data_IF_744592201345
#
_entry.id   IF_744592201345
#
_cell.length_a   1.000
_cell.length_b   1.000
_cell.length_c   1.000
_cell.angle_alpha   90.00
_cell.angle_beta   90.00
_cell.angle_gamma   90.00
#
_symmetry.space_group_name_H-M   'P 1'
#
loop_
_entity.id
_entity.type
_entity.pdbx_description
1 polymer ?
#
# COMPACT_ATOMS: atom_id res chain seq x y z
N UNK A 1 -41.41 19.28 -16.33
CA UNK A 1 -41.64 20.00 -15.61
C UNK A 1 -40.97 19.53 -13.67
N UNK A 2 -40.04 20.13 -13.24
CA UNK A 2 -39.32 19.56 -11.92
C UNK A 2 -37.84 18.79 -12.23
N UNK A 3 -36.79 18.95 -11.82
CA UNK A 3 -36.05 20.08 -11.21
C UNK A 3 -35.25 19.19 -11.22
N UNK A 4 -33.89 20.66 -11.72
CA UNK A 4 -32.60 20.12 -11.81
C UNK A 4 -32.06 20.66 -10.21
N UNK A 5 -31.15 19.92 -9.28
CA UNK A 5 -30.22 20.62 -8.39
C UNK A 5 -29.17 20.51 -9.12
N UNK A 6 -28.91 21.89 -8.95
CA UNK A 6 -27.36 22.16 -9.45
C UNK A 6 -26.26 22.72 -8.31
N UNK A 7 -25.08 21.87 -7.89
CA UNK A 7 -24.27 22.04 -6.95
C UNK A 7 -23.32 22.71 -7.51
N UNK A 8 -23.21 24.32 -7.01
CA UNK A 8 -22.39 25.00 -6.88
C UNK A 8 -20.85 24.41 -6.49
N UNK A 9 -19.79 24.63 -7.31
CA UNK A 9 -18.27 24.34 -6.89
C UNK A 9 -17.44 25.50 -6.30
N UNK A 10 -17.01 25.57 -5.17
CA UNK A 10 -16.52 27.11 -4.83
C UNK A 10 -15.08 27.40 -5.63
N UNK A 11 -15.13 28.64 -5.61
CA UNK A 11 -14.25 29.46 -6.54
C UNK A 11 -13.08 29.48 -5.58
N UNK A 12 -11.52 29.10 -6.84
CA UNK A 12 -10.20 29.10 -6.96
C UNK A 12 -9.70 30.85 -6.25
N UNK A 13 -9.87 31.58 -5.63
CA UNK A 13 -8.81 32.87 -5.52
C UNK A 13 -7.58 32.43 -5.81
N UNK A 14 -7.73 33.63 -7.14
CA UNK A 14 -6.22 33.94 -7.44
C UNK A 14 -5.30 34.67 -6.38
N UNK A 15 -3.94 34.21 -6.07
CA UNK A 15 -2.74 35.55 -5.76
C UNK A 15 -1.93 34.68 -6.08
N UNK A 16 -0.92 35.45 -6.71
CA UNK A 16 0.44 35.59 -7.51
C UNK A 16 1.56 35.59 -6.47
N UNK A 17 3.10 34.94 -6.56
CA UNK A 17 3.85 35.45 -6.29
C UNK A 17 5.30 35.06 -5.30
N UNK A 18 5.99 34.17 -6.09
CA UNK A 18 7.35 34.35 -5.64
C UNK A 18 7.75 33.13 -4.69
N UNK A 19 9.39 33.05 -4.21
CA UNK A 19 9.82 31.78 -4.49
C UNK A 19 10.51 30.77 -3.67
N UNK A 20 10.89 29.39 -4.29
CA UNK A 20 11.81 28.42 -2.96
C UNK A 20 12.63 28.66 -3.17
N UNK A 21 12.75 28.01 -1.39
CA UNK A 21 14.43 27.47 -0.67
C UNK A 21 14.06 26.80 -0.08
N UNK A 22 14.78 25.75 -0.53
CA UNK A 22 14.62 23.99 0.19
C UNK A 22 14.88 23.58 1.40
N UNK A 23 14.71 22.76 1.95
CA UNK A 23 15.96 21.53 2.57
C UNK A 23 14.90 19.99 2.75
N UNK A 24 15.59 19.10 2.04
CA UNK A 24 15.85 17.58 2.75
C UNK A 24 15.08 17.27 3.79
N UNK A 25 14.87 15.85 3.26
CA UNK A 25 14.45 14.97 4.40
C UNK A 25 14.88 14.74 6.05
N UNK A 26 14.53 14.84 7.14
CA UNK A 26 14.68 14.28 8.12
C UNK A 26 13.59 14.20 9.26
N UNK A 27 13.64 12.63 9.46
CA UNK A 27 13.24 11.97 10.93
C UNK A 27 12.07 12.85 11.73
N UNK A 28 10.83 11.71 12.02
CA UNK A 28 10.01 11.96 12.29
C UNK A 28 10.58 11.51 13.84
N UNK A 29 11.32 11.97 14.84
CA UNK A 29 11.16 11.58 16.28
C UNK A 29 10.77 13.18 17.30
N UNK A 30 10.03 12.56 17.87
CA UNK A 30 9.57 13.90 18.98
C UNK A 30 8.05 14.52 18.50
N UNK A 31 7.43 14.34 19.22
CA UNK A 31 5.90 14.96 19.79
C UNK A 31 5.14 13.71 21.14
N UNK A 32 6.32 13.53 22.41
CA UNK A 32 5.59 13.37 23.56
C UNK A 32 5.63 14.04 24.41
N UNK A 33 4.68 15.42 24.46
CA UNK A 33 5.31 16.22 25.72
C UNK A 33 4.20 17.44 25.61
N UNK A 34 2.70 17.04 25.69
CA UNK A 34 1.65 18.20 25.57
C UNK A 34 0.88 17.49 26.64
N UNK A 35 0.20 17.16 27.90
CA UNK A 35 -0.53 16.93 28.54
C UNK A 35 -0.10 17.04 30.08
N UNK A 36 0.51 17.82 30.54
CA UNK A 36 0.90 18.24 31.88
C UNK A 36 0.87 19.88 31.87
N UNK A 37 -0.22 20.31 32.66
CA UNK A 37 -0.31 21.91 33.29
C UNK A 37 -1.34 22.38 33.23
N UNK A 38 -2.60 21.97 34.17
CA UNK A 38 -3.62 23.27 34.66
C UNK A 38 -3.85 22.40 35.93
N UNK A 39 -3.39 22.66 36.87
CA UNK A 39 -3.80 22.33 38.50
C UNK A 39 -3.33 24.01 38.60
N UNK A 40 -4.09 24.43 38.81
CA UNK A 40 -4.87 25.90 39.69
C UNK A 40 -5.56 25.76 40.50
N UNK A 41 -4.77 25.77 41.92
CA UNK A 41 -5.01 26.41 43.29
C UNK A 41 -5.87 27.22 43.54
N UNK A 42 -7.10 26.81 43.75
CA UNK A 42 -8.19 27.96 44.46
C UNK A 42 -8.57 28.03 46.06
N UNK A 43 -7.81 28.91 46.90
CA UNK A 43 -8.12 28.86 47.89
C UNK A 43 -9.49 29.84 48.30
N UNK A 44 -10.19 29.32 49.49
CA UNK A 44 -11.00 29.95 50.13
C UNK A 44 -11.94 28.54 50.95
N UNK A 45 -11.36 28.19 52.06
CA UNK A 45 -11.53 29.47 53.55
C UNK A 45 -13.04 28.86 53.99
N UNK A 46 -12.61 27.88 54.96
CA UNK A 46 -13.80 27.40 55.62
C UNK A 46 -13.09 27.75 57.20
N UNK A 47 -13.87 28.08 58.38
CA UNK A 47 -13.19 28.58 59.68
C UNK A 47 -12.96 27.34 60.15
N UNK A 48 -12.12 27.79 61.56
CA UNK A 48 -11.78 26.60 62.78
C UNK A 48 -12.63 26.81 63.31
N UNK A 49 -12.79 25.40 63.94
CA UNK A 49 -13.54 25.61 66.00
C UNK A 49 -13.28 23.95 66.24
N UNK A 50 -11.77 24.50 66.59
CA UNK A 50 -11.32 24.44 68.10
C UNK A 50 -12.36 23.04 68.55
N UNK A 51 -11.63 21.49 68.77
CA UNK A 51 -11.50 20.44 69.79
C UNK A 51 -11.53 21.01 70.81
N UNK A 52 -12.20 20.88 71.83
CA UNK A 52 -12.50 21.14 73.53
C UNK A 52 -12.36 19.42 73.42
N UNK A 53 -11.93 19.14 74.57
CA UNK A 53 -11.66 17.91 75.07
C UNK A 53 -12.56 16.80 75.53
N UNK A 54 -13.26 15.94 74.55
CA UNK A 54 -14.04 15.01 75.52
C UNK A 54 -15.22 14.51 74.11
N UNK A 55 -14.51 13.70 73.69
CA UNK A 55 -15.93 13.03 72.29
C UNK A 55 -14.93 11.23 71.86
N UNK A 56 -15.21 10.71 72.73
CA UNK A 56 -15.20 9.08 72.86
C UNK A 56 -15.24 8.60 71.54
N UNK A 57 -14.48 7.82 70.92
CA UNK A 57 -13.87 7.41 69.51
C UNK A 57 -14.46 5.70 70.21
N UNK A 58 -16.19 5.11 70.30
CA UNK A 58 -16.52 4.14 69.86
C UNK A 58 -16.19 3.82 68.68
N UNK A 59 -15.48 2.98 68.01
CA UNK A 59 -15.47 1.52 67.95
C UNK A 59 -14.18 1.31 67.89
N UNK A 60 -13.29 0.81 68.78
CA UNK A 60 -12.24 -0.34 68.07
C UNK A 60 -12.66 -1.68 68.41
N UNK A 61 -13.08 -2.13 67.35
CA UNK A 61 -12.98 -3.49 67.40
C UNK A 61 -11.91 -4.36 67.54
N UNK A 62 -12.05 -4.78 68.65
CA UNK A 62 -11.61 -5.98 69.29
C UNK A 62 -11.72 -7.50 68.83
N UNK A 63 -10.89 -7.32 67.51
CA UNK A 63 -11.43 -9.17 66.89
C UNK A 63 -11.17 -9.91 68.44
N UNK A 64 -11.80 -10.58 69.35
CA UNK A 64 -11.76 -11.69 70.09
C UNK A 64 -11.86 -12.84 68.85
N UNK A 65 -10.57 -13.49 69.20
CA UNK A 65 -10.55 -14.71 68.61
C UNK A 65 -12.17 -15.73 69.82
N UNK A 66 -12.91 -16.11 69.29
CA UNK A 66 -13.57 -17.01 70.40
C UNK A 66 -12.59 -18.22 70.34
N UNK A 67 -11.96 -18.47 71.55
CA UNK A 67 -11.87 -20.33 71.58
C UNK A 67 -12.63 -20.88 71.55
N UNK A 68 -12.13 -21.56 70.56
CA UNK A 68 -13.05 -22.65 69.85
C UNK A 68 -13.50 -23.76 70.73
N UNK A 69 -15.11 -24.13 71.17
CA UNK A 69 -16.01 -24.97 72.05
C UNK A 69 -14.49 -26.27 71.53
N UNK A 70 -14.63 -26.93 73.36
CA UNK A 70 -13.62 -27.80 73.48
C UNK A 70 -14.39 -29.40 72.93
N UNK A 71 -14.25 -29.27 71.78
CA UNK A 71 -14.60 -30.77 71.17
C UNK A 71 -15.75 -30.52 69.70
N UNK A 72 -15.31 -29.21 68.68
CA UNK A 72 -15.65 -29.31 67.52
C UNK A 72 -14.70 -29.35 67.07
N UNK A 73 -14.47 -30.32 65.28
CA UNK A 73 -13.39 -30.72 64.80
C UNK A 73 -12.61 -29.13 63.91
N UNK A 74 -11.84 -29.60 63.83
CA UNK A 74 -10.77 -28.49 62.95
C UNK A 74 -11.37 -27.81 61.79
N UNK A 75 -12.08 -26.87 61.57
CA UNK A 75 -12.48 -26.52 60.49
C UNK A 75 -11.44 -26.45 59.34
N UNK A 76 -12.02 -26.87 58.07
CA UNK A 76 -11.50 -27.76 57.17
C UNK A 76 -11.72 -26.03 55.87
N UNK A 77 -10.31 -25.81 55.43
CA UNK A 77 -10.20 -25.32 54.30
C UNK A 77 -11.10 -25.10 52.93
N UNK A 78 -12.11 -26.35 53.15
CA UNK A 78 -12.81 -26.33 52.20
C UNK A 78 -14.62 -25.63 53.08
N UNK A 79 -14.24 -25.39 53.83
CA UNK A 79 -15.49 -25.07 54.55
C UNK A 79 -15.73 -23.30 54.58
N UNK A 80 -14.59 -22.62 54.09
CA UNK A 80 -14.06 -21.82 53.42
C UNK A 80 -14.50 -21.13 51.86
N UNK A 81 -15.91 -21.51 51.32
CA UNK A 81 -16.32 -21.82 50.56
C UNK A 81 -16.27 -19.96 50.29
N UNK A 82 -15.17 -18.93 50.49
CA UNK A 82 -15.60 -17.58 49.95
C UNK A 82 -16.41 -17.10 48.70
N UNK A 83 -17.24 -16.36 48.76
CA UNK A 83 -18.30 -16.36 48.02
C UNK A 83 -17.57 -15.79 46.72
N UNK A 84 -17.06 -16.13 45.92
CA UNK A 84 -16.91 -15.95 44.35
C UNK A 84 -17.90 -15.84 43.58
N UNK A 85 -19.09 -15.00 44.12
CA UNK A 85 -20.18 -15.00 43.33
C UNK A 85 -20.28 -13.73 42.62
N UNK A 86 -19.26 -13.33 41.36
CA UNK A 86 -18.46 -12.61 40.48
C UNK A 86 -19.18 -13.11 39.14
N UNK A 87 -19.72 -14.31 39.01
CA UNK A 87 -20.70 -14.38 37.70
C UNK A 87 -20.89 -13.20 36.53
N UNK A 88 -22.17 -12.91 37.13
CA UNK A 88 -22.65 -11.94 36.54
C UNK A 88 -21.70 -10.66 35.84
N UNK A 89 -20.98 -10.33 37.04
CA UNK A 89 -20.01 -9.45 36.48
C UNK A 89 -18.92 -9.86 35.93
N UNK A 90 -18.30 -10.89 35.73
CA UNK A 90 -17.26 -11.50 34.94
C UNK A 90 -17.88 -12.14 33.38
N UNK A 91 -19.19 -12.40 32.93
CA UNK A 91 -19.82 -12.43 32.13
C UNK A 91 -20.14 -11.08 31.19
N UNK A 92 -20.54 -10.06 32.19
CA UNK A 92 -20.77 -8.88 31.76
C UNK A 92 -19.61 -8.08 31.28
N UNK A 93 -18.06 -8.29 31.94
CA UNK A 93 -16.87 -7.93 31.21
C UNK A 93 -16.49 -8.69 30.13
N UNK A 94 -16.72 -10.46 29.86
CA UNK A 94 -16.63 -10.72 28.74
C UNK A 94 -17.53 -10.36 27.31
N UNK A 95 -18.55 -10.24 27.78
CA UNK A 95 -19.48 -9.62 26.32
C UNK A 95 -18.88 -8.23 26.07
N UNK A 96 -18.39 -7.34 27.24
CA UNK A 96 -17.99 -6.00 26.68
C UNK A 96 -16.56 -6.30 25.90
N UNK A 97 -15.68 -7.39 25.99
CA UNK A 97 -14.30 -7.64 25.42
C UNK A 97 -14.68 -7.89 24.39
N UNK A 98 -15.40 -8.99 24.03
CA UNK A 98 -15.99 -9.88 22.96
C UNK A 98 -16.49 -8.66 21.90
N UNK A 99 -17.48 -7.91 22.78
CA UNK A 99 -17.96 -6.78 21.49
C UNK A 99 -16.77 -5.59 21.29
N UNK A 100 -16.07 -5.48 22.09
CA UNK A 100 -14.93 -4.21 21.59
C UNK A 100 -13.95 -5.27 20.45
N UNK A 101 -13.24 -6.49 20.59
CA UNK A 101 -12.51 -7.09 19.51
C UNK A 101 -13.74 -7.37 18.24
N UNK A 102 -15.03 -7.61 18.40
CA UNK A 102 -15.63 -7.72 17.03
C UNK A 102 -15.64 -6.22 16.58
N UNK A 103 -16.02 -4.81 17.19
CA UNK A 103 -15.84 -3.50 17.03
C UNK A 103 -14.76 -3.23 16.08
N UNK A 104 -13.35 -3.59 16.33
CA UNK A 104 -12.11 -3.36 16.53
C UNK A 104 -12.34 -4.04 14.87
N UNK A 105 -12.75 -5.87 14.84
CA UNK A 105 -12.18 -6.27 13.98
C UNK A 105 -12.84 -5.78 12.60
N UNK A 106 -14.00 -5.30 12.58
CA UNK A 106 -14.83 -4.36 11.52
C UNK A 106 -14.34 -3.46 11.08
N UNK A 107 -13.82 -2.66 12.08
CA UNK A 107 -13.51 -0.96 11.62
C UNK A 107 -11.87 -1.24 11.06
N UNK A 108 -11.07 -2.44 11.06
CA UNK A 108 -9.74 -3.00 11.16
C UNK A 108 -10.27 -2.95 9.71
N UNK A 109 -11.15 -3.91 9.21
CA UNK A 109 -11.23 -4.40 7.98
C UNK A 109 -12.11 -3.39 6.77
N UNK A 110 -12.64 -2.61 7.48
CA UNK A 110 -13.24 -1.06 6.51
C UNK A 110 -11.80 -0.26 6.05
N UNK A 111 -11.06 -0.04 7.31
CA UNK A 111 -9.95 0.80 7.37
C UNK A 111 -8.96 -0.20 5.87
N UNK A 112 -8.64 -1.34 5.90
CA UNK A 112 -8.45 -1.94 5.30
C UNK A 112 -8.04 -2.06 3.81
N UNK A 113 -9.65 -2.26 3.62
CA UNK A 113 -10.45 -1.91 2.35
C UNK A 113 -10.19 -0.68 1.68
N UNK A 114 -10.24 0.23 2.37
CA UNK A 114 -10.39 2.09 1.97
C UNK A 114 -8.84 1.99 1.69
N UNK A 115 -7.68 1.62 2.24
CA UNK A 115 -6.70 1.64 2.04
C UNK A 115 -6.15 1.27 0.39
N UNK A 116 -6.95 0.17 0.24
CA UNK A 116 -6.41 -1.30 -0.53
C UNK A 116 -6.92 -0.49 -1.94
N UNK A 117 -8.30 0.26 -2.00
CA UNK A 117 -9.01 1.13 -2.42
C UNK A 117 -7.98 2.66 -3.24
N UNK A 118 -7.43 3.08 -1.94
CA UNK A 118 -6.71 4.39 -2.12
C UNK A 118 -5.28 3.87 -3.26
N UNK A 119 -4.44 2.60 -2.53
CA UNK A 119 -3.62 2.06 -3.47
C UNK A 119 -3.52 2.14 -5.09
N UNK A 120 -5.11 0.97 -5.41
CA UNK A 120 -5.63 0.93 -6.77
C UNK A 120 -5.68 2.07 -7.46
N UNK A 121 -6.02 3.70 -6.58
CA UNK A 121 -6.39 4.19 -7.45
C UNK A 121 -5.23 5.48 -7.91
N UNK A 122 -4.24 5.10 -6.68
CA UNK A 122 -2.87 5.64 -6.85
C UNK A 122 -2.15 5.36 -8.05
N UNK A 123 -2.28 3.76 -8.00
CA UNK A 123 -1.49 3.24 -9.18
C UNK A 123 -2.02 3.17 -10.93
N UNK A 124 -3.27 3.19 -10.63
CA UNK A 124 -4.13 3.80 -11.56
C UNK A 124 -3.50 4.99 -12.32
N UNK A 125 -3.30 6.02 -10.89
CA UNK A 125 -3.28 7.47 -11.99
C UNK A 125 -1.75 7.35 -12.04
N UNK A 126 -0.84 6.68 -12.15
CA UNK A 126 0.23 6.73 -12.09
C UNK A 126 0.72 6.29 -13.73
N UNK A 127 -0.01 5.16 -13.82
CA UNK A 127 -0.01 4.23 -14.92
C UNK A 127 -0.21 5.38 -15.94
N UNK A 128 -1.83 5.98 -15.82
CA UNK A 128 -2.32 7.03 -16.65
C UNK A 128 -1.21 8.03 -16.73
N UNK A 129 -0.74 8.46 -15.89
CA UNK A 129 0.36 9.51 -16.65
C UNK A 129 1.56 9.05 -17.23
N UNK A 130 1.82 7.87 -16.86
CA UNK A 130 3.08 7.34 -17.93
C UNK A 130 2.36 6.74 -19.20
N UNK A 131 1.42 6.02 -19.01
CA UNK A 131 0.56 6.02 -20.41
C UNK A 131 0.90 7.05 -21.98
N UNK A 132 1.23 6.37 -23.02
CA UNK A 132 1.11 6.93 -24.14
C UNK A 132 0.10 7.53 -24.34
N UNK A 133 -0.06 8.52 -24.94
CA UNK A 133 -1.30 9.40 -24.91
C UNK A 133 -1.90 9.24 -26.96
N UNK A 134 -2.40 7.98 -26.79
CA UNK A 134 -2.54 7.51 -28.51
C UNK A 134 -4.51 7.27 -28.27
N UNK A 135 -4.52 7.16 -27.52
CA UNK A 135 -6.54 7.52 -27.29
C UNK A 135 -7.23 6.53 -27.34
N UNK A 136 -6.21 5.24 -27.23
CA UNK A 136 -6.71 3.92 -27.10
C UNK A 136 -6.89 3.06 -25.53
N UNK A 137 -7.31 2.76 -25.01
CA UNK A 137 -7.45 2.04 -24.07
C UNK A 137 -7.09 0.26 -24.04
N UNK A 138 -6.68 -0.22 -23.01
CA UNK A 138 -6.04 -1.76 -22.83
C UNK A 138 -6.86 -2.37 -22.19
N UNK A 139 -7.17 -3.50 -23.09
CA UNK A 139 -8.31 -4.37 -22.29
C UNK A 139 -7.46 -5.64 -21.26
N UNK A 140 -5.54 -5.58 -21.60
CA UNK A 140 -5.22 -6.53 -20.65
C UNK A 140 -4.03 -5.84 -20.01
N UNK A 141 -4.49 -4.94 -19.12
CA UNK A 141 -3.39 -4.10 -18.08
C UNK A 141 -2.79 -5.18 -17.23
N UNK A 142 -1.18 -5.84 -17.27
CA UNK A 142 -0.84 -6.78 -15.89
C UNK A 142 -0.19 -5.51 -14.94
N UNK A 143 -0.87 -6.46 -13.95
CA UNK A 143 -1.28 -5.74 -12.64
C UNK A 143 -0.13 -6.82 -11.66
N UNK A 144 0.77 -6.44 -11.05
CA UNK A 144 2.02 -7.31 -10.26
C UNK A 144 1.49 -7.44 -8.99
N UNK A 145 2.46 -8.24 -8.74
CA UNK A 145 2.17 -9.14 -7.24
C UNK A 145 2.01 -8.13 -6.20
N UNK A 146 2.42 -6.94 -6.21
CA UNK A 146 2.79 -5.67 -5.58
C UNK A 146 1.91 -4.72 -5.49
N UNK A 147 1.18 -4.91 -6.54
CA UNK A 147 -0.39 -4.22 -6.69
C UNK A 147 -0.16 -2.83 -7.87
N UNK A 148 1.22 -3.00 -8.28
CA UNK A 148 1.84 -1.87 -9.37
C UNK A 148 0.99 -2.49 -10.72
N UNK A 149 0.30 -1.06 -11.60
CA UNK A 149 -0.39 -1.91 -12.20
C UNK A 149 0.46 -0.84 -13.82
N UNK A 150 0.92 -1.91 -14.95
CA UNK A 150 1.81 -1.67 -16.24
C UNK A 150 3.22 -1.79 -15.80
N UNK A 151 3.45 -2.63 -14.86
CA UNK A 151 5.07 -2.10 -14.62
C UNK A 151 5.53 -3.54 -13.92
N UNK A 152 5.57 -4.88 -14.53
CA UNK A 152 6.01 -6.07 -13.64
C UNK A 152 6.90 -6.30 -13.47
N UNK A 153 7.19 -7.14 -12.61
CA UNK A 153 8.95 -7.43 -12.31
C UNK A 153 9.29 -8.30 -12.99
N UNK A 154 8.81 -9.12 -14.02
CA UNK A 154 8.33 -10.25 -14.60
C UNK A 154 7.24 -10.43 -15.89
N UNK A 155 7.76 -10.63 -17.20
CA UNK A 155 6.53 -10.70 -17.71
C UNK A 155 6.10 -12.29 -17.80
N UNK A 156 4.97 -12.44 -17.60
CA UNK A 156 4.12 -13.69 -18.06
C UNK A 156 4.51 -14.42 -18.98
N UNK A 157 4.65 -15.98 -18.84
CA UNK A 157 4.79 -16.44 -20.13
C UNK A 157 3.35 -16.80 -21.37
N UNK A 158 3.94 -15.99 -22.40
CA UNK A 158 2.51 -15.89 -23.29
C UNK A 158 2.21 -16.92 -24.01
N UNK A 159 3.14 -18.63 -23.15
CA UNK A 159 2.83 -19.55 -24.60
C UNK A 159 3.02 -19.84 -25.89
N UNK A 160 3.74 -18.83 -25.93
CA UNK A 160 4.23 -18.50 -27.65
C UNK A 160 4.93 -19.88 -27.64
N UNK A 161 4.55 -20.65 -28.60
CA UNK A 161 5.50 -21.56 -29.52
C UNK A 161 6.44 -20.47 -30.73
N UNK A 162 7.58 -20.88 -31.22
CA UNK A 162 8.70 -19.98 -32.13
C UNK A 162 8.45 -20.64 -33.00
N UNK A 163 7.49 -19.82 -34.22
CA UNK A 163 7.22 -21.00 -35.30
C UNK A 163 8.30 -20.85 -36.72
N UNK A 164 8.50 -21.55 -37.51
CA UNK A 164 9.18 -21.73 -38.66
C UNK A 164 8.78 -20.86 -39.69
N UNK A 165 9.34 -19.67 -40.04
CA UNK A 165 9.35 -18.41 -40.63
C UNK A 165 9.65 -19.22 -42.38
N UNK A 166 8.85 -19.43 -43.59
CA UNK A 166 9.29 -20.03 -44.46
C UNK A 166 8.49 -18.85 -45.87
N UNK A 167 9.82 -18.62 -46.62
CA UNK A 167 9.26 -17.91 -47.77
C UNK A 167 8.47 -18.86 -48.72
N UNK A 168 7.26 -18.34 -49.38
CA UNK A 168 6.21 -19.28 -50.33
C UNK A 168 5.77 -18.37 -50.93
N UNK A 169 5.77 -18.28 -52.24
CA UNK A 169 5.20 -17.57 -53.52
C UNK A 169 5.13 -15.89 -53.13
N UNK A 170 6.88 -15.70 -52.62
CA UNK A 170 6.39 -14.23 -52.55
C UNK A 170 6.19 -13.40 -51.18
N UNK A 171 5.64 -14.52 -50.55
CA UNK A 171 4.69 -14.19 -48.75
C UNK A 171 5.56 -15.02 -47.65
N UNK A 172 5.76 -14.72 -46.61
CA UNK A 172 6.03 -15.08 -45.50
C UNK A 172 4.97 -15.89 -44.79
N UNK A 173 5.23 -17.44 -44.68
CA UNK A 173 4.51 -18.18 -43.52
C UNK A 173 4.99 -18.62 -42.69
N UNK A 174 4.32 -18.58 -41.60
CA UNK A 174 4.51 -18.63 -40.33
C UNK A 174 4.11 -20.78 -40.21
N UNK A 175 5.25 -21.37 -39.70
CA UNK A 175 4.69 -23.00 -40.05
C UNK A 175 4.95 -23.50 -38.44
N UNK A 176 3.29 -23.81 -37.84
CA UNK A 176 3.85 -24.18 -36.71
C UNK A 176 4.28 -25.76 -36.53
N UNK A 177 4.49 -26.48 -35.69
CA UNK A 177 4.85 -27.64 -35.64
C UNK A 177 3.87 -28.64 -36.04
N UNK A 178 2.43 -28.42 -35.84
CA UNK A 178 1.81 -29.49 -36.43
C UNK A 178 1.39 -29.03 -37.98
N UNK A 179 2.32 -28.70 -38.91
CA UNK A 179 2.16 -28.56 -40.05
C UNK A 179 0.76 -27.20 -40.85
N UNK A 180 0.18 -26.39 -39.36
CA UNK A 180 -0.35 -25.73 -39.81
C UNK A 180 0.31 -24.50 -40.78
N UNK A 181 -0.21 -23.76 -42.02
CA UNK A 181 0.75 -22.72 -42.60
C UNK A 181 0.01 -21.45 -42.60
N UNK A 182 0.48 -20.27 -41.58
CA UNK A 182 -0.38 -19.03 -41.77
C UNK A 182 0.18 -17.97 -42.32
N UNK A 183 -0.39 -17.16 -43.19
CA UNK A 183 0.24 -15.92 -43.86
C UNK A 183 0.50 -14.96 -42.91
N UNK A 184 1.69 -14.47 -42.98
CA UNK A 184 2.19 -13.40 -41.82
C UNK A 184 2.68 -11.91 -42.98
N UNK A 185 1.67 -10.94 -42.41
CA UNK A 185 1.65 -9.73 -43.27
C UNK A 185 2.27 -8.62 -42.06
N UNK A 186 3.95 -8.56 -41.97
CA UNK A 186 4.98 -7.31 -41.76
C UNK A 186 4.25 -6.16 -40.86
N UNK A 187 3.32 -5.73 -40.22
CA UNK A 187 3.26 -4.35 -40.18
C UNK A 187 4.41 -3.84 -39.00
N UNK A 188 5.27 -3.40 -39.07
CA UNK A 188 6.65 -3.34 -38.08
C UNK A 188 6.90 -1.95 -37.74
N UNK A 189 7.99 -1.51 -37.25
CA UNK A 189 8.67 -0.45 -36.43
C UNK A 189 9.62 -0.57 -36.57
N UNK A 190 10.78 0.56 -36.46
CA UNK A 190 11.67 0.67 -36.26
C UNK A 190 12.06 1.07 -34.43
N UNK A 191 13.12 0.59 -33.70
CA UNK A 191 13.28 0.72 -32.05
C UNK A 191 14.80 1.06 -32.29
N UNK A 192 15.41 2.37 -32.71
CA UNK A 192 16.82 2.46 -32.19
C UNK A 192 17.18 2.96 -31.24
N UNK A 193 18.71 2.58 -30.76
CA UNK A 193 19.03 3.19 -30.24
C UNK A 193 20.23 2.06 -29.36
N UNK A 194 20.14 0.80 -29.65
CA UNK A 194 21.06 -0.12 -29.18
C UNK A 194 22.06 -0.39 -29.82
N UNK A 195 21.99 0.20 -31.40
CA UNK A 195 23.18 0.09 -32.28
C UNK A 195 24.75 1.15 -31.78
N UNK A 196 24.20 2.15 -30.86
CA UNK A 196 25.01 3.12 -30.72
C UNK A 196 25.73 2.09 -29.19
N UNK A 197 26.66 3.67 -28.70
CA UNK A 197 27.59 3.17 -27.79
C UNK A 197 26.75 3.06 -26.18
N UNK A 198 25.35 3.42 -26.30
CA UNK A 198 24.96 3.40 -25.09
C UNK A 198 24.29 1.36 -25.15
N UNK A 199 24.02 0.78 -25.61
CA UNK A 199 23.61 -0.63 -25.64
C UNK A 199 22.35 -0.81 -25.39
N UNK A 200 21.20 0.11 -25.77
CA UNK A 200 20.14 0.37 -25.03
C UNK A 200 18.96 1.59 -26.35
N UNK A 201 17.96 0.80 -26.02
CA UNK A 201 16.58 1.36 -26.84
C UNK A 201 16.56 2.81 -26.28
N UNK A 202 15.92 3.48 -27.26
CA UNK A 202 15.98 5.15 -26.86
C UNK A 202 14.64 5.36 -26.38
N UNK A 203 14.46 5.97 -25.58
CA UNK A 203 13.18 6.61 -24.77
C UNK A 203 13.17 5.67 -23.34
N UNK A 204 13.90 4.55 -23.23
CA UNK A 204 13.88 4.16 -21.65
C UNK A 204 14.39 4.78 -20.67
N UNK A 205 14.70 6.07 -20.68
CA UNK A 205 15.70 6.86 -19.58
C UNK A 205 13.68 7.27 -19.27
N UNK A 206 14.00 8.01 -18.19
CA UNK A 206 12.58 8.26 -17.28
C UNK A 206 13.40 9.14 -16.45
N UNK A 207 13.11 10.64 -16.68
CA UNK A 207 13.10 11.96 -16.41
C UNK A 207 11.62 12.23 -15.52
N UNK A 208 10.93 13.62 -15.11
CA UNK A 208 10.20 13.86 -14.29
C UNK A 208 9.02 14.38 -15.56
N UNK A 209 9.91 14.79 -16.79
CA UNK A 209 8.74 15.16 -18.07
C UNK A 209 8.83 14.52 -19.19
N UNK A 210 9.75 13.46 -19.31
CA UNK A 210 10.07 12.70 -20.51
C UNK A 210 10.66 11.07 -20.00
N UNK A 211 10.70 10.15 -20.75
CA UNK A 211 10.61 8.51 -20.57
C UNK A 211 9.22 7.85 -20.91
N UNK A 212 9.78 6.57 -21.32
CA UNK A 212 8.52 5.35 -21.17
C UNK A 212 9.00 4.12 -20.60
N UNK A 213 8.46 3.36 -20.55
CA UNK A 213 8.72 1.93 -20.34
C UNK A 213 8.97 1.18 -20.84
N UNK A 214 9.33 -0.33 -20.85
CA UNK A 214 9.09 -1.19 -22.00
C UNK A 214 8.02 -1.57 -22.28
N UNK A 215 6.98 -1.78 -21.07
CA UNK A 215 5.56 -2.21 -21.13
C UNK A 215 4.66 -1.38 -21.60
N UNK A 216 4.92 -0.13 -21.73
CA UNK A 216 4.45 0.84 -22.37
C UNK A 216 4.59 1.26 -23.45
N UNK A 217 5.58 1.06 -23.81
CA UNK A 217 5.87 0.67 -25.73
C UNK A 217 5.67 -0.24 -26.36
N UNK A 218 5.48 -1.80 -25.33
CA UNK A 218 4.90 -2.81 -26.00
C UNK A 218 3.45 -2.24 -25.88
N UNK A 219 2.57 -2.26 -24.96
CA UNK A 219 1.46 -1.94 -24.84
C UNK A 219 0.94 -0.86 -26.21
N UNK A 220 1.45 -0.15 -26.67
CA UNK A 220 1.22 0.98 -27.86
C UNK A 220 1.45 0.19 -28.89
N UNK A 221 2.09 -0.56 -29.11
CA UNK A 221 2.22 -1.79 -30.27
C UNK A 221 1.13 -2.52 -30.20
N UNK A 222 0.81 -3.02 -29.34
CA UNK A 222 -0.67 -3.64 -29.34
C UNK A 222 -1.80 -3.39 -29.33
N UNK A 223 -2.04 -2.06 -28.94
CA UNK A 223 -3.13 -0.99 -29.38
C UNK A 223 -2.88 -0.69 -30.28
N UNK A 224 -1.99 -0.30 -31.03
CA UNK A 224 -1.66 0.03 -32.93
C UNK A 224 -1.72 -1.12 -34.03
N UNK A 225 -1.95 -2.63 -33.24
CA UNK A 225 -1.92 -3.60 -33.58
C UNK A 225 -0.28 -3.75 -34.42
N UNK A 226 0.50 -2.84 -34.20
CA UNK A 226 2.43 -3.60 -34.69
C UNK A 226 2.70 -5.23 -34.61
N UNK A 227 2.85 -5.92 -35.19
CA UNK A 227 3.10 -7.28 -35.00
C UNK A 227 4.61 -7.52 -35.00
N UNK A 228 5.78 -6.55 -35.23
CA UNK A 228 7.22 -6.81 -35.19
C UNK A 228 7.42 -5.59 -35.18
N UNK A 229 8.84 -5.30 -34.43
CA UNK A 229 10.16 -4.85 -34.46
C UNK A 229 11.20 -5.04 -34.74
N UNK A 230 11.93 -3.73 -35.34
CA UNK A 230 13.29 -4.07 -35.72
C UNK A 230 13.74 -3.42 -34.80
N UNK A 231 15.08 -3.89 -34.32
CA UNK A 231 15.79 -3.52 -33.17
C UNK A 231 17.38 -3.79 -34.17
N UNK A 232 18.10 -2.70 -34.55
CA UNK A 232 19.41 -2.35 -34.64
C UNK A 232 20.25 -2.08 -33.83
N UNK A 233 21.44 -3.46 -33.68
CA UNK A 233 22.15 -3.44 -32.73
C UNK A 233 23.74 -3.31 -33.30
N UNK A 234 24.96 -3.20 -32.38
CA UNK A 234 26.19 -2.52 -32.78
C UNK A 234 26.75 -4.07 -32.59
N UNK A 235 27.67 -4.54 -33.50
CA UNK A 235 27.97 -6.24 -33.61
C UNK A 235 29.22 -5.57 -32.99
N UNK A 236 30.14 -4.47 -32.13
CA UNK A 236 30.99 -4.86 -31.63
C UNK A 236 30.61 -4.58 -29.90
N UNK A 237 29.16 -4.45 -30.35
CA UNK A 237 28.73 -4.67 -28.26
C UNK A 237 28.42 -6.23 -28.19
N UNK A 238 27.87 -6.67 -29.06
CA UNK A 238 27.75 -8.13 -29.06
C UNK A 238 28.88 -8.53 -28.58
N UNK A 239 29.80 -8.75 -29.65
CA UNK A 239 31.21 -9.88 -29.27
C UNK A 239 31.94 -9.41 -28.04
N UNK A 240 31.99 -7.88 -27.47
CA UNK A 240 32.57 -7.84 -26.33
C UNK A 240 31.50 -7.53 -24.90
N UNK A 241 29.99 -8.52 -25.52
CA UNK A 241 29.30 -8.55 -24.50
C UNK A 241 29.30 -6.80 -23.81
N UNK A 242 29.04 -5.51 -24.08
CA UNK A 242 29.13 -4.63 -23.35
C UNK A 242 27.50 -4.15 -22.48
N UNK A 243 27.58 -4.55 -21.46
CA UNK A 243 26.91 -4.18 -20.74
C UNK A 243 26.30 -2.69 -21.03
N UNK A 244 24.55 -2.30 -21.08
CA UNK A 244 24.28 -1.04 -20.57
C UNK A 244 24.65 -0.81 -19.57
N UNK A 245 24.76 0.96 -19.51
CA UNK A 245 24.70 1.72 -18.37
C UNK A 245 23.70 1.49 -17.63
N UNK A 246 23.32 1.49 -16.17
CA UNK A 246 22.70 1.25 -15.52
C UNK A 246 21.80 2.68 -15.36
N UNK A 247 22.66 3.61 -15.13
CA UNK A 247 22.05 4.69 -15.44
C UNK A 247 21.37 5.35 -15.91
N UNK A 248 21.28 4.88 -17.49
CA UNK A 248 20.05 5.56 -18.48
C UNK A 248 18.87 4.83 -18.36
N UNK A 249 18.25 3.49 -17.15
CA UNK A 249 17.32 3.29 -17.33
C UNK A 249 17.08 3.12 -16.22
N UNK A 250 15.38 3.52 -16.16
CA UNK A 250 15.19 3.98 -14.40
C UNK A 250 14.38 2.63 -14.25
N UNK A 251 15.00 1.95 -13.48
CA UNK A 251 14.49 0.53 -12.83
C UNK A 251 13.66 0.53 -12.11
N UNK A 252 13.26 1.58 -11.67
CA UNK A 252 11.78 1.68 -11.13
C UNK A 252 10.61 1.49 -11.47
N UNK A 253 10.54 1.72 -13.05
CA UNK A 253 9.83 2.10 -14.05
C UNK A 253 9.70 1.18 -15.19
N UNK A 254 10.83 0.02 -15.04
CA UNK A 254 11.52 -1.05 -15.60
C UNK A 254 11.38 -2.01 -15.23
N UNK A 255 11.54 -2.22 -14.05
CA UNK A 255 11.55 -3.53 -13.07
C UNK A 255 11.95 -4.81 -13.91
N UNK A 256 11.33 -5.38 -14.47
CA UNK A 256 11.53 -6.71 -15.55
C UNK A 256 12.56 -6.55 -16.28
N UNK A 257 13.66 -5.33 -17.14
CA UNK A 257 15.29 -5.33 -17.15
C UNK A 257 15.66 -5.88 -15.99
N UNK A 258 16.59 -6.59 -16.49
CA UNK A 258 18.00 -7.32 -16.24
C UNK A 258 18.69 -6.91 -16.58
N UNK A 259 19.95 -5.81 -15.80
CA UNK A 259 20.71 -5.20 -16.95
C UNK A 259 22.21 -5.79 -15.76
N UNK A 260 22.11 -6.66 -14.78
CA UNK A 260 23.30 -7.40 -14.54
C UNK A 260 24.33 -8.71 -14.95
#
# INVERSE_FOLDING_TARGET
MAEAAEISRPMVGSMSGAPVSGSTFRNSEYTREAMESSRLTESGGRESAMYGPGGQRQTEMKLMAVEPDLGAAPERTKDYKGRIRTWPGLLLLLAIVAAAVALITINAIDVQDQANINAQRYENAAQNRRKIKDGLDDDNVIVSDDGQVGNPKKYPDMGCELPDYQSKNGQIFAVAKNGTEVPVGIKGLNWFGMETGLAIPFGLWENMDNGTSVYEVAAFLARNKFNSVRLPVCIKNILKDVAPDKSLINLNTNRAINIT
#
